data_IF_256884303728
#
_entry.id   IF_256884303728
#
_cell.length_a   1.000
_cell.length_b   1.000
_cell.length_c   1.000
_cell.angle_alpha   90.00
_cell.angle_beta   90.00
_cell.angle_gamma   90.00
#
_symmetry.space_group_name_H-M   'P 1'
#
loop_
_entity.id
_entity.type
_entity.pdbx_description
1 polymer ?
#
# COMPACT_ATOMS: atom_id res chain seq x y z
N UNK A 1 -2.48 -6.86 -11.95
CA UNK A 1 -0.79 -6.21 -12.01
C UNK A 1 -0.27 -6.28 -10.55
N UNK A 2 0.76 -6.65 -10.66
CA UNK A 2 1.93 -5.93 -9.38
C UNK A 2 2.05 -5.26 -8.71
N UNK A 3 1.92 -4.16 -7.51
CA UNK A 3 1.63 -3.44 -7.01
C UNK A 3 3.28 -2.50 -7.47
N UNK A 4 4.22 -2.92 -8.09
CA UNK A 4 4.89 -1.77 -8.59
C UNK A 4 4.53 -1.25 -9.85
N UNK A 5 3.65 -1.86 -10.34
CA UNK A 5 3.17 -1.53 -11.61
C UNK A 5 1.72 0.38 -11.26
N UNK A 6 1.33 -0.36 -10.49
CA UNK A 6 0.61 0.22 -9.65
C UNK A 6 0.46 1.75 -9.06
N UNK A 7 1.75 1.46 -7.93
CA UNK A 7 2.14 2.68 -7.32
C UNK A 7 3.27 3.15 -7.63
N UNK A 8 3.39 3.37 -9.29
CA UNK A 8 4.55 4.03 -9.47
C UNK A 8 4.88 5.97 -9.33
N UNK A 9 5.82 6.08 -9.56
CA UNK A 9 6.26 6.98 -8.85
C UNK A 9 5.11 8.01 -9.78
N UNK A 10 5.01 8.36 -11.30
CA UNK A 10 4.60 8.58 -12.22
C UNK A 10 2.76 8.53 -11.87
N UNK A 11 2.41 7.24 -11.17
CA UNK A 11 0.96 7.45 -10.94
C UNK A 11 0.74 8.04 -9.73
N UNK A 12 1.79 8.04 -8.67
CA UNK A 12 1.43 8.68 -7.18
C UNK A 12 1.53 10.35 -7.81
N UNK A 13 2.56 11.09 -8.69
CA UNK A 13 2.30 12.47 -8.90
C UNK A 13 1.18 12.93 -9.62
N UNK A 14 0.95 12.33 -10.71
CA UNK A 14 -0.60 12.15 -11.24
C UNK A 14 -1.91 12.27 -10.95
N UNK A 15 -2.05 11.54 -9.47
CA UNK A 15 -3.12 11.69 -8.49
C UNK A 15 -2.76 12.86 -7.99
N UNK A 16 -2.01 13.69 -7.99
CA UNK A 16 -2.02 14.55 -7.11
C UNK A 16 -1.79 14.73 -5.05
N UNK A 17 -2.09 12.98 -5.08
CA UNK A 17 -1.99 13.00 -3.58
C UNK A 17 -0.99 13.99 -2.81
N UNK A 18 0.70 13.65 -3.36
CA UNK A 18 1.86 14.65 -2.31
C UNK A 18 1.00 16.48 -2.59
N UNK A 19 0.17 16.75 -2.99
CA UNK A 19 0.38 18.36 -2.95
C UNK A 19 -0.91 18.55 -1.65
N UNK A 20 -1.30 17.25 -0.97
CA UNK A 20 -2.25 17.36 0.29
C UNK A 20 -0.54 17.89 1.27
N UNK A 21 -0.73 18.56 2.25
CA UNK A 21 0.04 18.78 3.08
C UNK A 21 0.65 17.81 4.20
N UNK A 22 -0.88 17.64 4.52
CA UNK A 22 -1.20 16.27 5.56
C UNK A 22 -1.06 15.13 5.54
N UNK A 23 -0.82 14.66 4.33
CA UNK A 23 -0.40 13.68 3.26
C UNK A 23 1.29 13.76 3.53
N UNK A 24 1.15 14.27 2.69
CA UNK A 24 3.00 14.61 2.92
C UNK A 24 3.45 14.62 3.99
N UNK A 25 3.48 15.33 5.33
CA UNK A 25 3.74 15.01 6.51
C UNK A 25 4.17 13.62 7.04
N UNK A 26 2.75 12.97 6.79
CA UNK A 26 2.57 11.70 7.50
C UNK A 26 3.65 10.50 6.77
N UNK A 27 4.00 11.26 5.41
CA UNK A 27 4.70 10.19 4.70
C UNK A 27 5.98 10.21 5.06
N UNK A 28 6.51 11.55 5.44
CA UNK A 28 7.93 11.77 5.67
C UNK A 28 8.12 11.76 6.67
N UNK A 29 6.87 11.75 7.83
CA UNK A 29 7.31 10.63 9.15
C UNK A 29 7.65 9.08 8.99
N UNK A 30 7.55 8.69 7.95
CA UNK A 30 7.89 7.21 7.97
C UNK A 30 9.19 6.99 7.58
N UNK A 31 9.79 8.39 6.93
CA UNK A 31 11.40 7.94 6.50
C UNK A 31 12.21 7.97 7.95
N UNK A 32 13.97 7.85 7.63
CA UNK A 32 14.44 7.38 8.64
C UNK A 32 14.36 8.80 8.96
N UNK A 33 15.26 8.38 10.65
CA UNK A 33 15.02 10.08 11.20
C UNK A 33 15.83 11.43 10.13
N UNK A 34 17.29 10.52 9.59
CA UNK A 34 18.15 11.67 9.05
C UNK A 34 17.69 12.13 7.67
N UNK A 35 16.25 11.46 6.99
CA UNK A 35 15.59 11.49 5.53
C UNK A 35 14.32 12.33 5.75
N UNK A 36 13.77 12.89 7.16
CA UNK A 36 12.15 12.93 7.15
C UNK A 36 12.37 14.57 6.94
N UNK A 37 12.34 14.39 5.38
CA UNK A 37 12.33 16.07 4.60
C UNK A 37 11.37 15.61 3.24
N UNK A 38 10.99 16.81 2.52
CA UNK A 38 9.88 16.71 1.07
C UNK A 38 11.20 16.40 0.10
N UNK A 39 12.28 16.48 0.54
CA UNK A 39 13.71 15.99 -1.13
C UNK A 39 13.39 14.67 -0.45
N UNK A 40 13.64 14.04 0.23
CA UNK A 40 14.37 12.64 0.59
C UNK A 40 12.95 11.83 0.56
N UNK A 41 11.32 12.26 0.35
CA UNK A 41 10.25 11.53 0.42
C UNK A 41 10.48 11.54 -1.04
N UNK A 42 10.34 12.55 -2.27
CA UNK A 42 10.38 12.21 -3.52
C UNK A 42 11.55 11.27 -3.96
N UNK A 43 13.32 11.84 -3.88
CA UNK A 43 14.40 10.76 -4.01
C UNK A 43 13.79 9.39 -3.60
N UNK A 44 13.38 8.75 -2.53
CA UNK A 44 12.51 7.59 -1.99
C UNK A 44 11.50 6.48 -3.10
N UNK A 45 11.18 7.82 -3.88
CA UNK A 45 9.42 7.24 -4.02
C UNK A 45 9.74 7.00 -5.65
N UNK A 46 10.68 7.68 -5.77
CA UNK A 46 11.92 7.31 -7.51
C UNK A 46 12.45 6.53 -7.52
N UNK A 47 13.05 5.63 -6.07
CA UNK A 47 14.33 4.96 -5.38
C UNK A 47 13.71 3.27 -6.76
N UNK A 48 14.82 2.91 -6.75
CA UNK A 48 14.64 1.23 -7.20
C UNK A 48 14.16 0.47 -5.76
N UNK A 49 14.97 0.75 -4.86
CA UNK A 49 14.39 0.28 -3.00
C UNK A 49 12.87 0.02 -3.47
N UNK A 50 12.14 1.02 -3.44
CA UNK A 50 10.69 1.48 -2.98
C UNK A 50 10.04 0.26 -4.68
N UNK A 51 10.22 0.23 -5.63
CA UNK A 51 10.22 -0.92 -6.60
C UNK A 51 10.40 -2.05 -6.12
N UNK A 52 11.33 -1.71 -5.66
CA UNK A 52 11.77 -3.35 -5.62
C UNK A 52 11.42 -3.70 -3.99
N UNK A 53 10.78 -3.08 -3.25
CA UNK A 53 10.03 -3.68 -2.08
C UNK A 53 8.50 -3.43 -1.99
N UNK A 54 8.06 -3.32 -3.36
CA UNK A 54 6.26 -3.29 -3.69
C UNK A 54 6.11 -4.84 -4.74
N UNK A 55 7.63 -5.11 -5.19
CA UNK A 55 8.07 -6.28 -5.88
C UNK A 55 7.62 -7.25 -4.91
N UNK A 56 8.50 -7.49 -3.89
CA UNK A 56 8.92 -8.20 -2.79
C UNK A 56 7.16 -8.87 -2.04
N UNK A 57 6.47 -7.45 -2.06
CA UNK A 57 5.02 -7.54 -1.13
C UNK A 57 4.16 -7.94 -2.17
N UNK A 58 4.09 -7.93 -3.90
CA UNK A 58 3.37 -8.53 -4.72
C UNK A 58 3.39 -9.88 -4.55
N UNK A 59 5.18 -10.34 -4.20
CA UNK A 59 5.26 -11.83 -4.21
C UNK A 59 4.27 -12.68 -3.27
N UNK A 60 4.62 -12.01 -1.75
CA UNK A 60 4.74 -12.55 -0.78
C UNK A 60 2.74 -12.44 -0.84
N UNK A 61 2.30 -11.83 -1.42
CA UNK A 61 0.45 -11.39 -1.22
C UNK A 61 0.46 -12.90 -2.42
N UNK A 62 0.98 -12.99 -3.12
CA UNK A 62 0.65 -13.90 -4.35
C UNK A 62 0.47 -15.12 -4.34
N UNK A 63 1.23 -15.04 -2.98
CA UNK A 63 1.94 -16.88 -2.25
C UNK A 63 2.35 -17.75 -2.67
N UNK A 64 3.36 -17.28 -3.63
CA UNK A 64 4.71 -18.16 -4.32
C UNK A 64 6.03 -18.44 -2.82
N UNK A 65 5.59 -17.71 -1.70
CA UNK A 65 6.40 -18.67 -0.78
C UNK A 65 5.35 -19.27 0.06
N UNK A 66 4.99 -20.12 -0.12
CA UNK A 66 4.14 -21.17 0.94
C UNK A 66 2.87 -20.92 1.68
N UNK A 67 1.68 -20.29 0.53
CA UNK A 67 0.63 -20.27 1.69
C UNK A 67 0.00 -19.64 2.22
N UNK A 68 0.91 -18.89 3.40
CA UNK A 68 0.66 -18.53 4.62
C UNK A 68 0.74 -16.92 4.56
N UNK A 69 1.20 -16.44 3.31
CA UNK A 69 1.59 -14.75 2.89
C UNK A 69 0.62 -13.79 3.41
N UNK A 70 -0.28 -14.09 2.66
CA UNK A 70 -1.49 -13.27 1.96
C UNK A 70 -2.38 -13.12 3.69
N UNK A 71 -2.48 -13.80 4.42
CA UNK A 71 -3.56 -13.52 5.35
C UNK A 71 -2.37 -13.07 7.05
N UNK A 72 -1.21 -13.55 7.10
CA UNK A 72 -0.05 -12.66 7.73
C UNK A 72 0.06 -11.58 7.70
N UNK A 73 0.52 -11.03 6.13
CA UNK A 73 0.29 -9.71 5.72
C UNK A 73 -1.31 -8.80 6.61
N UNK A 74 -2.22 -9.34 5.51
CA UNK A 74 -3.78 -9.06 6.07
C UNK A 74 -3.88 -8.28 7.61
N UNK A 75 -2.93 -9.55 8.77
CA UNK A 75 -3.24 -9.16 9.87
C UNK A 75 -2.00 -8.46 10.66
N UNK A 76 -0.51 -8.13 9.74
CA UNK A 76 -0.18 -7.37 10.22
C UNK A 76 -0.44 -5.49 10.06
N UNK A 77 -0.99 -5.74 8.48
CA UNK A 77 -1.99 -4.37 8.41
C UNK A 77 -3.59 -4.07 9.37
N UNK A 78 -3.49 -5.02 10.16
CA UNK A 78 -4.94 -5.03 11.03
C UNK A 78 -6.24 -5.13 9.77
N UNK A 79 -6.00 -5.58 8.41
CA UNK A 79 -6.93 -5.65 7.65
C UNK A 79 -8.03 -7.28 7.73
N UNK A 80 -9.10 -6.65 7.52
CA UNK A 80 -10.07 -7.74 7.51
C UNK A 80 -10.21 -8.64 5.94
N UNK A 81 -9.30 -9.97 6.29
CA UNK A 81 -9.98 -11.07 4.96
C UNK A 81 -10.85 -11.08 4.20
N UNK A 82 -12.27 -10.73 4.75
CA UNK A 82 -13.66 -10.93 4.24
C UNK A 82 -13.48 -10.00 3.41
N UNK A 83 -12.85 -8.97 3.41
CA UNK A 83 -13.03 -7.50 2.82
C UNK A 83 -12.64 -7.81 1.09
N UNK A 84 -11.82 -9.07 0.81
CA UNK A 84 -11.06 -8.83 -0.23
C UNK A 84 -11.59 -10.66 -0.86
N UNK A 85 -12.27 -11.36 0.01
CA UNK A 85 -12.55 -12.47 -0.05
C UNK A 85 -13.27 -12.72 -1.68
N UNK A 86 -14.02 -11.81 -2.52
CA UNK A 86 -14.47 -11.99 -3.84
C UNK A 86 -13.23 -12.05 -4.47
N UNK A 87 -12.26 -11.42 -4.64
CA UNK A 87 -11.20 -11.30 -5.36
C UNK A 87 -10.12 -12.25 -5.41
N UNK A 88 -9.87 -12.50 -3.91
CA UNK A 88 -9.00 -14.19 -3.80
C UNK A 88 -9.27 -14.83 -4.72
N UNK A 89 -11.33 -15.40 -4.31
CA UNK A 89 -11.52 -16.17 -4.57
C UNK A 89 -11.65 -16.42 -6.73
N UNK A 90 -11.62 -15.08 -7.06
CA UNK A 90 -10.87 -14.83 -8.28
C UNK A 90 -9.23 -15.60 -9.05
N UNK A 91 -8.92 -15.49 -7.92
CA UNK A 91 -7.52 -15.81 -8.12
C UNK A 91 -6.43 -14.10 -8.27
N UNK A 92 -7.23 -13.64 -7.80
CA UNK A 92 -6.51 -11.94 -8.03
C UNK A 92 -6.18 -11.68 -6.56
N UNK A 93 -4.77 -11.73 -5.68
CA UNK A 93 -4.81 -11.84 -4.65
C UNK A 93 -4.13 -10.13 -4.07
N UNK A 94 -4.13 -9.71 -5.52
CA UNK A 94 -3.26 -8.16 -5.18
C UNK A 94 -4.78 -7.61 -5.40
N UNK A 95 -5.55 -7.81 -6.12
CA UNK A 95 -6.59 -7.12 -5.87
C UNK A 95 -7.66 -6.81 -4.52
N UNK A 96 -7.81 -7.98 -4.21
CA UNK A 96 -7.83 -8.39 -2.72
C UNK A 96 -7.47 -7.78 -1.71
N UNK A 97 -6.27 -7.60 -1.30
CA UNK A 97 -5.31 -6.71 -0.79
C UNK A 97 -6.24 -5.37 -1.20
N UNK A 98 -5.94 -4.78 -2.03
CA UNK A 98 -6.49 -3.52 -2.04
C UNK A 98 -7.76 -3.19 -1.78
N UNK A 99 -8.81 -4.28 -1.86
CA UNK A 99 -10.12 -4.17 -1.76
C UNK A 99 -10.59 -4.33 -0.19
N UNK A 100 -9.69 -5.06 0.70
CA UNK A 100 -9.69 -4.90 1.96
C UNK A 100 -9.04 -3.23 2.79
N UNK A 101 -7.88 -2.50 2.02
CA UNK A 101 -7.43 -1.36 2.24
C UNK A 101 -8.48 -0.16 2.42
N UNK A 102 -8.97 -0.30 0.63
CA UNK A 102 -9.60 0.87 0.72
C UNK A 102 -11.57 0.16 1.48
N UNK A 103 -11.99 -0.43 1.67
CA UNK A 103 -12.85 -1.26 2.65
C UNK A 103 -12.47 -0.55 4.35
N UNK A 104 -11.54 -0.90 4.53
CA UNK A 104 -10.82 0.18 5.93
C UNK A 104 -10.71 1.07 6.03
N UNK A 105 -10.58 2.15 5.02
CA UNK A 105 -10.38 3.56 4.87
C UNK A 105 -11.98 3.83 4.90
N UNK A 106 -12.18 3.58 4.19
CA UNK A 106 -14.16 3.46 4.03
C UNK A 106 -14.92 3.59 5.67
N UNK A 107 -14.26 2.48 6.15
CA UNK A 107 -14.71 2.51 7.72
C UNK A 107 -14.05 3.67 8.65
N UNK A 108 -12.84 3.83 8.50
CA UNK A 108 -12.44 4.51 9.54
C UNK A 108 -12.83 5.77 9.15
N UNK A 109 -12.86 6.44 7.53
CA UNK A 109 -13.97 7.66 7.58
C UNK A 109 -15.61 7.71 8.30
N UNK A 110 -16.26 6.56 8.33
CA UNK A 110 -17.14 6.82 8.60
C UNK A 110 -17.49 6.44 10.48
N UNK A 111 -16.87 6.67 10.95
CA UNK A 111 -16.05 6.42 12.36
C UNK A 111 -15.81 7.88 12.78
N UNK A 112 -15.42 8.68 11.69
CA UNK A 112 -15.22 9.93 12.03
C UNK A 112 -16.03 11.40 11.71
N UNK A 113 -16.94 10.84 11.03
CA UNK A 113 -18.04 10.95 10.69
C UNK A 113 -19.54 11.37 11.32
N UNK A 114 -19.46 9.99 12.29
CA UNK A 114 -20.51 9.67 13.13
C UNK A 114 -20.16 10.15 14.76
#
# INVERSE_FOLDING_TARGET
PPLSELATPDAIERSGILGDAAVRERLVALLPEGQRDDRNLEENLRSPQVAQCLKSLTAALAGDEGGGGFNSILANFRLKPEDGAAAMASGNPIQAFLDCVLKSVEREKKEKEG
#
